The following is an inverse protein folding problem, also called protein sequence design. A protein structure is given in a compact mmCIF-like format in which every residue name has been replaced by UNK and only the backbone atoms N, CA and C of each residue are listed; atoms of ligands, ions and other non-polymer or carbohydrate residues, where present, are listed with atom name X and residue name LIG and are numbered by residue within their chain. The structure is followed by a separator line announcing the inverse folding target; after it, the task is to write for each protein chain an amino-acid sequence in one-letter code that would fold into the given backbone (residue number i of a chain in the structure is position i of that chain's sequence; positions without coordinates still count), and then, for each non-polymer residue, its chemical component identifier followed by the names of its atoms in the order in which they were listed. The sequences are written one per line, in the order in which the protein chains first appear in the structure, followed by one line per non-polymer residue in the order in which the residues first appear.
data_IF_470588196572
#
_entry.id   IF_470588196572
#
_cell.length_a   1.000
_cell.length_b   1.000
_cell.length_c   1.000
_cell.angle_alpha   90.00
_cell.angle_beta   90.00
_cell.angle_gamma   90.00
#
_symmetry.space_group_name_H-M   'P 1'
#
loop_
_entity.id
_entity.type
_entity.pdbx_description
1 polymer ?
#
# COMPACT_ATOMS: atom_id res chain seq x y z
N UNK A 1 -44.91 3.14 51.38
CA UNK A 1 -43.97 2.69 50.37
C UNK A 1 -43.15 4.13 50.57
N UNK A 2 -41.59 3.41 51.00
CA UNK A 2 -40.98 4.49 51.18
C UNK A 2 -40.40 5.43 49.91
N UNK A 3 -40.10 6.59 49.68
CA UNK A 3 -39.64 7.61 48.69
C UNK A 3 -38.24 6.78 48.01
N UNK A 4 -37.05 6.26 48.93
CA UNK A 4 -36.17 6.03 48.52
C UNK A 4 -36.03 4.34 48.22
N UNK A 5 -37.10 3.77 48.19
CA UNK A 5 -37.59 2.81 47.21
C UNK A 5 -38.07 2.58 45.77
N UNK A 6 -38.66 4.15 45.95
CA UNK A 6 -38.95 4.32 44.24
C UNK A 6 -37.75 4.32 43.28
N UNK A 7 -36.93 5.54 44.06
CA UNK A 7 -35.93 5.97 43.70
C UNK A 7 -34.94 4.77 43.32
N UNK A 8 -34.59 4.15 44.66
CA UNK A 8 -33.73 2.70 44.22
C UNK A 8 -34.33 1.88 42.89
N UNK A 9 -35.65 1.54 43.07
CA UNK A 9 -35.94 1.14 41.59
C UNK A 9 -35.86 1.63 40.62
N UNK A 10 -35.96 2.51 40.28
CA UNK A 10 -36.21 3.67 39.26
C UNK A 10 -34.53 3.92 38.39
N UNK A 11 -33.66 3.66 39.63
CA UNK A 11 -32.35 3.50 38.93
C UNK A 11 -31.62 2.21 38.64
N UNK A 12 -32.40 1.36 39.62
CA UNK A 12 -32.13 -0.08 38.92
C UNK A 12 -33.08 -0.34 37.88
N UNK A 13 -34.00 0.10 37.35
CA UNK A 13 -34.84 -0.31 35.88
C UNK A 13 -33.78 0.46 34.92
N UNK A 14 -33.49 1.83 35.25
CA UNK A 14 -32.46 2.60 33.94
C UNK A 14 -31.01 2.18 33.71
N UNK A 15 -30.54 1.41 34.61
CA UNK A 15 -29.01 0.81 34.81
C UNK A 15 -28.61 -0.15 33.42
N UNK A 16 -29.92 -1.10 32.76
CA UNK A 16 -29.88 -2.11 31.99
C UNK A 16 -29.70 -1.24 30.75
N UNK A 17 -30.50 -0.07 30.36
CA UNK A 17 -30.76 0.56 29.56
C UNK A 17 -29.48 1.53 29.13
N UNK A 18 -28.56 2.45 30.51
CA UNK A 18 -28.23 2.79 29.76
C UNK A 18 -26.61 2.06 29.61
N UNK A 19 -26.16 1.52 30.12
CA UNK A 19 -25.46 -0.39 30.13
C UNK A 19 -25.77 -0.93 28.08
N UNK A 20 -27.14 -1.11 27.40
CA UNK A 20 -27.25 -1.60 26.16
C UNK A 20 -26.79 0.10 25.45
N UNK A 21 -27.03 1.27 25.82
CA UNK A 21 -26.66 2.54 25.02
C UNK A 21 -25.14 2.02 25.01
N UNK A 22 -24.47 2.23 26.25
CA UNK A 22 -23.03 2.45 26.09
C UNK A 22 -22.51 1.47 25.29
N UNK A 23 -22.83 -0.01 25.43
CA UNK A 23 -22.21 -0.96 24.20
C UNK A 23 -22.51 -1.36 23.40
N UNK A 24 -23.89 -0.76 22.64
CA UNK A 24 -24.22 -0.28 21.32
C UNK A 24 -22.83 1.35 20.37
N UNK A 25 -23.19 2.17 20.96
CA UNK A 25 -22.38 3.14 20.86
C UNK A 25 -20.16 2.55 20.89
N UNK A 26 -20.37 1.47 21.57
CA UNK A 26 -19.00 1.35 21.79
C UNK A 26 -18.93 0.24 20.56
N UNK A 27 -20.00 -0.70 20.11
CA UNK A 27 -19.95 -1.42 18.98
C UNK A 27 -19.67 -0.64 18.23
N UNK A 28 -20.64 0.36 17.68
CA UNK A 28 -20.45 1.04 16.46
C UNK A 28 -18.67 1.82 16.18
N UNK A 29 -18.41 2.14 17.33
CA UNK A 29 -17.05 2.90 17.13
C UNK A 29 -15.73 1.59 16.93
N UNK A 30 -15.78 0.32 17.74
CA UNK A 30 -15.38 -1.08 17.28
C UNK A 30 -15.83 -1.27 15.66
N UNK A 31 -16.81 -1.28 15.12
CA UNK A 31 -17.12 -1.02 13.55
C UNK A 31 -15.92 0.27 12.62
N UNK A 32 -16.48 1.32 13.24
CA UNK A 32 -16.00 2.56 12.53
C UNK A 32 -14.08 2.06 12.32
N UNK A 33 -13.69 1.46 13.35
CA UNK A 33 -12.21 1.52 13.86
C UNK A 33 -12.00 -0.17 12.75
N UNK A 34 -12.62 -0.88 12.56
CA UNK A 34 -12.46 -1.93 11.24
C UNK A 34 -12.49 -2.01 10.20
N UNK A 35 -13.08 -1.09 10.03
CA UNK A 35 -13.76 -0.46 8.47
C UNK A 35 -12.66 0.77 8.07
N UNK A 36 -12.19 1.61 9.10
CA UNK A 36 -11.04 2.25 8.81
C UNK A 36 -9.16 1.25 8.54
N UNK A 37 -9.41 0.25 9.80
CA UNK A 37 -8.25 -0.63 9.16
C UNK A 37 -8.43 -1.87 8.33
N UNK A 38 -9.34 -2.55 7.82
CA UNK A 38 -9.82 -2.98 6.68
C UNK A 38 -9.58 -1.73 5.11
N UNK A 39 -9.72 -0.92 5.50
CA UNK A 39 -9.13 -0.05 4.18
C UNK A 39 -7.83 0.33 3.56
N UNK A 40 -6.77 0.65 5.35
CA UNK A 40 -5.95 0.60 5.05
C UNK A 40 -4.93 -0.60 4.90
N UNK A 41 -5.63 -1.88 5.20
CA UNK A 41 -5.01 -3.11 4.69
C UNK A 41 -5.40 -3.52 3.07
N UNK A 42 -6.33 -2.84 2.85
CA UNK A 42 -6.43 -3.06 1.20
C UNK A 42 -5.83 -2.08 0.55
N UNK A 43 -5.53 -0.95 0.87
CA UNK A 43 -4.76 0.12 0.20
C UNK A 43 -3.33 -0.70 0.15
N UNK A 44 -2.83 -1.63 1.40
CA UNK A 44 -1.27 -2.12 1.27
C UNK A 44 -1.36 -3.50 0.25
N UNK A 45 -2.17 -3.86 0.27
CA UNK A 45 -2.68 -5.34 -0.70
C UNK A 45 -2.71 -4.88 -2.41
N UNK A 46 -3.04 -4.34 -2.58
CA UNK A 46 -3.19 -3.90 -3.89
C UNK A 46 -2.00 -3.27 -4.61
N UNK A 47 -0.96 -2.18 -3.37
CA UNK A 47 0.01 -1.54 -4.00
C UNK A 47 0.98 -2.51 -4.14
N UNK A 48 1.31 -4.15 -3.36
CA UNK A 48 1.90 -5.17 -3.62
C UNK A 48 2.08 -5.96 -4.83
N UNK A 49 0.78 -5.71 -5.67
CA UNK A 49 0.69 -6.71 -6.97
C UNK A 49 1.11 -5.25 -8.42
N UNK A 50 0.84 -4.20 -7.79
CA UNK A 50 1.21 -3.27 -8.63
C UNK A 50 2.52 -3.16 -9.17
N UNK A 51 3.66 -3.26 -7.88
CA UNK A 51 5.10 -3.14 -7.69
C UNK A 51 5.56 -4.21 -8.66
N UNK A 52 4.85 -5.61 -8.11
CA UNK A 52 5.71 -6.92 -8.85
C UNK A 52 5.80 -6.74 -10.14
N UNK A 53 4.36 -6.20 -10.54
CA UNK A 53 3.90 -6.30 -12.42
C UNK A 53 5.35 -5.56 -12.79
N UNK A 54 4.99 -4.04 -12.58
CA UNK A 54 6.13 -2.80 -13.08
C UNK A 54 7.10 -3.69 -12.66
N UNK A 55 7.89 -4.00 -11.62
CA UNK A 55 9.70 -4.34 -11.59
C UNK A 55 9.21 -5.97 -12.73
N UNK A 56 8.69 -6.67 -12.96
CA UNK A 56 8.94 -7.59 -13.87
C UNK A 56 9.02 -7.08 -15.65
N UNK A 57 7.89 -5.86 -15.67
CA UNK A 57 8.11 -5.67 -16.94
C UNK A 57 9.55 -4.18 -17.43
N UNK A 58 10.15 -3.90 -15.99
CA UNK A 58 11.46 -3.47 -16.03
C UNK A 58 12.73 -3.91 -16.39
N UNK A 59 12.60 -5.52 -15.70
CA UNK A 59 13.47 -6.39 -15.96
C UNK A 59 13.61 -7.00 -17.10
N UNK A 60 12.35 -7.07 -17.83
CA UNK A 60 12.40 -7.50 -18.75
C UNK A 60 12.70 -6.56 -19.74
N UNK A 61 12.47 -5.48 -19.97
CA UNK A 61 13.28 -4.23 -20.79
C UNK A 61 14.49 -4.22 -20.32
N UNK A 62 15.20 -4.76 -19.14
CA UNK A 62 16.41 -4.35 -19.05
C UNK A 62 17.29 -5.51 -20.16
N UNK A 63 16.93 -6.91 -19.92
CA UNK A 63 17.17 -8.17 -20.62
C UNK A 63 17.47 -7.29 -22.18
N UNK A 64 16.05 -6.94 -22.65
CA UNK A 64 16.00 -6.19 -24.05
C UNK A 64 16.85 -5.75 -24.60
N UNK A 65 17.62 -4.39 -23.54
CA UNK A 65 18.20 -3.89 -23.70
C UNK A 65 19.69 -4.57 -24.12
N UNK A 66 20.02 -5.59 -22.55
CA UNK A 66 21.25 -5.99 -22.95
C UNK A 66 21.42 -7.02 -24.48
N UNK A 67 20.20 -7.48 -24.63
CA UNK A 67 20.49 -8.06 -25.95
C UNK A 67 20.75 -7.04 -27.25
N UNK A 68 20.39 -6.43 -26.89
CA UNK A 68 20.78 -5.36 -28.69
C UNK A 68 22.31 -4.82 -28.41
N UNK A 69 22.53 -4.60 -26.98
CA UNK A 69 23.64 -4.18 -26.75
C UNK A 69 24.83 -5.66 -27.25
N UNK A 70 24.64 -6.62 -26.81
CA UNK A 70 25.27 -7.67 -26.98
C UNK A 70 25.45 -7.97 -28.76
N UNK A 71 24.21 -7.56 -29.64
CA UNK A 71 24.04 -7.83 -30.52
C UNK A 71 24.21 -6.68 -31.43
N UNK A 72 24.47 -5.42 -30.99
CA UNK A 72 25.52 -4.14 -31.79
C UNK A 72 27.17 -4.76 -31.43
N UNK A 73 27.63 -5.36 -30.28
CA UNK A 73 29.15 -5.80 -29.95
C UNK A 73 29.41 -6.96 -31.32
N UNK A 74 28.86 -7.45 -31.06
CA UNK A 74 29.11 -8.47 -32.14
C UNK A 74 29.12 -8.06 -33.71
N UNK A 75 28.87 -7.29 -34.21
CA UNK A 75 29.32 -6.26 -35.33
C UNK A 75 28.18 -6.58 -36.19
N UNK A 76 26.93 -7.44 -35.64
CA UNK A 76 25.66 -7.81 -36.08
C UNK A 76 24.61 -6.67 -36.67
N UNK A 77 25.10 -5.95 -35.94
CA UNK A 77 23.87 -4.51 -36.26
C UNK A 77 24.73 -3.18 -35.94
N UNK A 78 24.73 -2.72 -37.11
CA UNK A 78 25.32 -0.97 -37.22
C UNK A 78 25.12 -0.03 -36.58
N UNK A 79 24.86 0.27 -35.58
CA UNK A 79 23.40 1.00 -34.70
C UNK A 79 24.76 2.75 -34.15
N UNK A 80 23.72 3.85 -34.89
CA UNK A 80 24.52 4.97 -34.42
C UNK A 80 24.94 5.08 -33.30
N UNK A 81 25.86 5.72 -32.68
CA UNK A 81 26.28 5.85 -31.23
C UNK A 81 25.18 6.79 -30.51
N UNK A 82 24.74 7.63 -31.32
CA UNK A 82 23.72 8.28 -30.83
C UNK A 82 22.47 7.61 -30.08
N UNK A 83 22.38 6.11 -30.97
CA UNK A 83 20.81 5.34 -30.56
C UNK A 83 21.64 4.51 -29.73
N UNK A 84 22.59 3.97 -29.59
CA UNK A 84 23.54 3.33 -28.23
C UNK A 84 23.01 4.46 -26.97
N UNK A 85 24.06 5.15 -26.99
CA UNK A 85 24.04 6.12 -25.84
C UNK A 85 22.53 6.69 -25.41
N UNK A 86 21.87 7.32 -26.25
CA UNK A 86 20.10 7.18 -25.59
C UNK A 86 19.99 6.09 -25.33
N UNK A 87 19.71 4.71 -25.48
CA UNK A 87 19.23 3.34 -24.96
C UNK A 87 20.23 3.56 -23.81
N UNK A 88 21.45 3.79 -23.73
CA UNK A 88 21.87 3.29 -22.17
C UNK A 88 21.56 4.58 -21.48
N UNK A 89 21.58 5.75 -21.95
CA UNK A 89 21.23 6.59 -20.62
C UNK A 89 19.64 6.43 -20.40
N UNK A 90 18.67 5.98 -21.23
CA UNK A 90 17.56 5.78 -20.73
C UNK A 90 17.20 4.73 -19.92
N UNK A 91 18.11 3.57 -20.15
CA UNK A 91 18.10 2.39 -18.95
C UNK A 91 18.34 3.01 -17.69
N UNK A 92 19.56 3.39 -17.80
CA UNK A 92 19.96 3.69 -16.64
C UNK A 92 19.08 5.09 -15.80
N UNK A 93 18.12 5.57 -16.66
CA UNK A 93 17.17 6.80 -15.81
C UNK A 93 16.69 5.93 -15.49
N UNK A 94 15.92 4.68 -16.15
CA UNK A 94 14.79 3.76 -15.63
C UNK A 94 15.34 3.26 -14.03
N UNK A 95 16.22 2.56 -14.21
CA UNK A 95 17.59 1.68 -12.79
C UNK A 95 17.33 2.64 -11.80
N UNK A 96 17.73 3.71 -11.98
CA UNK A 96 17.64 5.09 -11.17
C UNK A 96 16.31 5.61 -10.44
N UNK A 97 15.51 5.50 -11.51
CA UNK A 97 13.89 5.39 -11.31
C UNK A 97 13.02 4.29 -10.36
N UNK A 98 13.79 3.09 -10.63
CA UNK A 98 13.11 2.46 -10.00
C UNK A 98 13.74 2.14 -8.80
N UNK A 99 15.12 2.52 -8.50
CA UNK A 99 15.77 2.42 -7.14
C UNK A 99 15.66 3.16 -6.54
N UNK A 100 15.32 4.67 -6.72
CA UNK A 100 14.38 5.33 -5.93
C UNK A 100 12.99 5.42 -5.18
N UNK A 101 11.87 4.71 -6.49
CA UNK A 101 10.98 4.03 -6.47
C UNK A 101 11.01 3.05 -5.14
N UNK A 102 11.59 2.10 -4.99
CA UNK A 102 12.29 0.60 -4.30
C UNK A 102 12.69 1.39 -2.65
N UNK A 103 13.42 2.27 -2.98
CA UNK A 103 14.10 3.36 -1.85
C UNK A 103 13.13 3.62 -1.36
N UNK A 104 11.98 4.36 -2.06
CA UNK A 104 10.76 4.92 -1.26
C UNK A 104 9.79 4.31 -0.68
N UNK A 105 9.99 2.93 -1.35
CA UNK A 105 8.53 1.80 -1.07
C UNK A 105 9.23 0.86 0.35
N UNK A 106 10.52 0.71 0.80
CA UNK A 106 10.96 0.17 1.69
C UNK A 106 11.69 1.12 2.77
N UNK A 107 11.61 2.77 2.78
CA UNK A 107 11.58 3.36 3.74
C UNK A 107 10.23 4.35 3.98
N UNK A 108 9.17 3.68 3.24
CA UNK A 108 7.85 4.47 3.50
C UNK A 108 7.18 3.69 4.10
N UNK A 109 7.62 2.13 4.47
CA UNK A 109 6.45 0.99 4.62
C UNK A 109 7.27 1.42 6.79
N UNK A 110 7.12 2.37 6.96
CA UNK A 110 7.15 2.75 8.64
C UNK A 110 6.83 4.32 8.36
N UNK A 111 5.39 4.24 8.01
CA UNK A 111 4.64 5.15 8.65
C UNK A 111 3.36 5.23 8.84
N UNK A 112 2.20 4.13 9.84
CA UNK A 112 1.90 4.57 11.10
C UNK A 112 1.44 3.71 11.91
#
# INVERSE_FOLDING_TARGET
MSIEQIIQNEANSSLPEVKERAQDELKEDLRKKQLANDGIMQDIGERKEYTHRIFVLICMWLILVSIILIASGNGNLHYSDTVLVTLLTTTTANVIGLFVFVAKYLFQIKSK
#
